data_IF_291296240167
#
_entry.id   IF_291296240167
#
_cell.length_a   1.000
_cell.length_b   1.000
_cell.length_c   1.000
_cell.angle_alpha   90.00
_cell.angle_beta   90.00
_cell.angle_gamma   90.00
#
_symmetry.space_group_name_H-M   'P 1'
#
loop_
_entity.id
_entity.type
_entity.pdbx_description
1 polymer ?
#
# COMPACT_ATOMS: atom_id res chain seq x y z
N UNK A 1 -5.09 -13.18 13.81
CA UNK A 1 -5.40 -12.14 14.82
C UNK A 1 -5.54 -10.53 14.15
N UNK A 2 -6.59 -10.34 14.16
CA UNK A 2 -7.30 -9.04 14.31
C UNK A 2 -7.22 -8.01 15.31
N UNK A 3 -6.28 -6.91 14.89
CA UNK A 3 -5.91 -5.45 15.61
C UNK A 3 -7.52 -4.66 15.90
N UNK A 4 -7.23 -3.99 16.72
CA UNK A 4 -7.83 -2.93 16.77
C UNK A 4 -7.99 -1.55 15.82
N UNK A 5 -6.76 -1.46 15.66
CA UNK A 5 -6.49 -0.48 14.27
C UNK A 5 -6.87 -0.68 13.14
N UNK A 6 -6.66 -2.23 12.61
CA UNK A 6 -6.98 -2.62 11.42
C UNK A 6 -8.60 -2.79 10.95
N UNK A 7 -8.85 -2.86 12.39
CA UNK A 7 -10.95 -3.45 12.60
C UNK A 7 -10.92 -1.19 12.08
N UNK A 8 -10.49 -0.67 12.53
CA UNK A 8 -11.11 0.51 12.70
C UNK A 8 -10.65 1.09 11.30
N UNK A 9 -9.74 1.08 10.26
CA UNK A 9 -9.74 1.23 9.36
C UNK A 9 -10.63 0.14 8.32
N UNK A 10 -10.51 -0.64 8.43
CA UNK A 10 -11.83 -1.30 7.14
C UNK A 10 -12.82 -1.22 7.37
N UNK A 11 -13.24 -0.54 8.82
CA UNK A 11 -15.24 0.10 8.86
C UNK A 11 -15.14 1.34 8.68
N UNK A 12 -14.26 1.83 8.48
CA UNK A 12 -13.72 3.34 8.30
C UNK A 12 -14.20 3.33 6.87
N UNK A 13 -13.33 2.69 6.20
CA UNK A 13 -13.35 2.77 5.22
C UNK A 13 -14.96 2.07 3.98
N UNK A 14 -15.50 0.97 4.45
CA UNK A 14 -16.43 0.02 4.55
C UNK A 14 -17.64 1.32 4.39
N UNK A 15 -17.31 1.84 5.29
CA UNK A 15 -18.73 3.23 5.70
C UNK A 15 -18.68 4.44 4.56
N UNK A 16 -17.70 4.94 4.44
CA UNK A 16 -17.42 5.70 3.30
C UNK A 16 -17.43 5.56 2.08
N UNK A 17 -17.58 4.22 1.64
CA UNK A 17 -17.66 3.25 0.48
C UNK A 17 -16.31 4.09 -0.24
N UNK A 18 -15.20 3.09 0.20
CA UNK A 18 -13.62 3.22 -0.19
C UNK A 18 -12.81 2.37 -0.11
N UNK A 19 -12.42 1.97 -1.05
CA UNK A 19 -11.53 0.88 -1.27
C UNK A 19 -10.13 1.42 -0.97
N UNK A 20 -9.15 0.22 -0.96
CA UNK A 20 -7.48 0.64 -0.16
C UNK A 20 -6.89 -0.41 -0.97
N UNK A 21 -5.60 -0.03 -1.23
CA UNK A 21 -4.55 -0.95 -2.08
C UNK A 21 -3.40 -0.86 -0.96
N UNK A 22 -2.20 -1.61 -0.96
CA UNK A 22 -1.12 -1.39 -0.35
C UNK A 22 0.25 -1.50 -1.46
N UNK A 23 1.01 -0.60 -1.17
CA UNK A 23 2.64 -0.84 -1.87
C UNK A 23 3.87 -0.60 -0.96
N UNK A 24 4.09 -2.15 -0.26
CA UNK A 24 4.62 -2.21 0.16
C UNK A 24 6.45 -2.91 0.56
N UNK A 25 7.56 -2.10 0.92
CA UNK A 25 8.32 -2.45 0.98
C UNK A 25 8.78 -3.17 2.26
N UNK A 26 9.44 -2.33 3.02
CA UNK A 26 10.15 -3.41 4.28
C UNK A 26 9.06 -3.88 5.51
N UNK A 27 7.75 -3.91 4.74
CA UNK A 27 6.79 -4.89 5.55
C UNK A 27 6.07 -5.67 4.75
N UNK A 28 6.77 -6.06 3.63
CA UNK A 28 6.99 -7.13 2.77
C UNK A 28 4.86 -7.68 2.47
N UNK A 29 3.79 -7.16 2.70
CA UNK A 29 3.01 -7.44 2.81
C UNK A 29 2.20 -7.50 3.85
N UNK A 30 2.68 -7.24 5.07
CA UNK A 30 2.24 -7.57 6.25
C UNK A 30 0.88 -6.26 6.70
N UNK A 31 0.93 -5.13 6.26
CA UNK A 31 -0.47 -4.46 6.27
C UNK A 31 -1.37 -4.85 5.11
N UNK A 32 -1.78 -5.49 4.12
CA UNK A 32 -2.31 -5.95 3.69
C UNK A 32 -2.93 -7.16 4.32
N UNK A 33 -2.10 -7.91 5.01
CA UNK A 33 -2.43 -8.98 5.78
C UNK A 33 -3.35 -8.92 6.56
N UNK A 34 -2.61 -7.65 7.75
CA UNK A 34 -3.44 -7.50 8.91
C UNK A 34 -4.89 -6.60 8.56
N UNK A 35 -5.01 -5.88 7.37
CA UNK A 35 -5.76 -5.64 7.05
C UNK A 35 -7.55 -6.84 6.35
N UNK A 36 -6.44 -7.47 5.58
CA UNK A 36 -7.01 -9.32 4.97
C UNK A 36 -7.80 -9.77 6.79
N UNK A 37 -7.19 -10.08 7.61
CA UNK A 37 -7.80 -10.42 9.22
C UNK A 37 -8.94 -10.10 9.20
N UNK A 38 -9.46 -8.81 9.28
CA UNK A 38 -10.77 -8.00 9.40
C UNK A 38 -12.11 -8.72 8.86
N UNK A 39 -12.43 -9.16 9.62
CA UNK A 39 -13.98 -9.65 8.78
C UNK A 39 -14.55 -8.59 8.28
N UNK A 40 -15.11 -9.00 6.53
CA UNK A 40 -15.34 -8.36 5.68
C UNK A 40 -14.40 -7.24 5.09
N UNK A 41 -13.04 -7.44 5.49
CA UNK A 41 -12.51 -6.49 4.42
C UNK A 41 -11.98 -7.09 3.21
N UNK A 42 -13.04 -7.63 2.47
CA UNK A 42 -12.98 -7.90 0.92
C UNK A 42 -13.78 -7.19 0.85
N UNK A 43 -14.56 -6.49 1.14
CA UNK A 43 -15.28 -5.38 1.01
C UNK A 43 -14.77 -3.78 -0.05
N UNK A 44 -13.39 -4.30 0.92
CA UNK A 44 -12.47 -2.69 0.77
C UNK A 44 -10.89 -2.85 0.40
N UNK A 45 -10.61 -3.61 0.91
CA UNK A 45 -9.06 -4.10 0.14
C UNK A 45 -9.18 -5.05 -1.29
N UNK A 46 -8.62 -4.43 -1.96
CA UNK A 46 -8.60 -4.64 -3.35
C UNK A 46 -7.20 -5.82 -3.65
N UNK A 47 -5.98 -5.51 -2.59
CA UNK A 47 -4.74 -6.00 -2.25
C UNK A 47 -3.53 -5.29 -2.74
N UNK A 48 -2.38 -5.87 -2.67
CA UNK A 48 -1.39 -4.91 -2.64
C UNK A 48 -0.38 -5.88 -3.21
N UNK A 49 0.49 -4.71 -3.34
CA UNK A 49 1.93 -4.96 -4.21
C UNK A 49 3.02 -5.18 -2.77
N UNK A 50 4.17 -6.11 -2.78
CA UNK A 50 4.98 -6.23 -2.01
C UNK A 50 6.13 -5.88 -3.14
N UNK A 51 6.89 -4.73 -3.19
CA UNK A 51 7.61 -3.96 -3.40
C UNK A 51 9.17 -4.00 -2.68
N UNK A 52 9.42 -4.91 -2.92
CA UNK A 52 11.10 -4.89 -1.68
C UNK A 52 12.24 -4.11 -2.65
N UNK A 53 12.63 -4.61 -3.59
CA UNK A 53 13.74 -4.17 -4.46
C UNK A 53 13.18 -3.04 -5.05
N UNK A 54 13.88 -1.69 -5.31
CA UNK A 54 13.80 -0.92 -6.24
C UNK A 54 13.12 -1.34 -7.67
N UNK A 55 13.80 -2.27 -8.22
CA UNK A 55 13.64 -1.80 -9.61
C UNK A 55 11.66 -2.79 -9.56
N UNK A 56 11.08 -3.41 -8.71
CA UNK A 56 9.85 -3.67 -8.53
C UNK A 56 9.45 -2.25 -7.89
N UNK A 57 9.63 -1.18 -7.20
CA UNK A 57 9.06 -0.03 -7.18
C UNK A 57 8.69 0.76 -8.57
N UNK A 58 9.88 0.56 -9.27
CA UNK A 58 10.12 1.26 -10.46
C UNK A 58 8.72 0.30 -11.54
N UNK A 59 8.95 -0.74 -11.82
CA UNK A 59 7.96 -1.63 -12.60
C UNK A 59 6.61 -1.21 -12.26
N UNK A 60 6.39 -1.90 -11.32
CA UNK A 60 5.33 -2.31 -10.86
C UNK A 60 4.64 -1.31 -10.03
N UNK A 61 4.84 0.09 -9.36
CA UNK A 61 4.51 1.18 -8.85
C UNK A 61 5.04 2.54 -9.56
N UNK A 62 5.42 2.70 -10.31
CA UNK A 62 5.84 3.82 -11.03
C UNK A 62 6.62 4.60 -10.48
N UNK A 63 7.41 3.89 -9.49
CA UNK A 63 8.26 5.30 -8.99
C UNK A 63 9.45 5.14 -9.70
N UNK A 64 9.83 6.66 -9.94
CA UNK A 64 10.95 7.37 -11.45
C UNK A 64 12.42 6.72 -10.58
N UNK A 65 12.73 5.95 -11.30
CA UNK A 65 14.23 5.73 -11.21
C UNK A 65 15.40 6.37 -10.97
N UNK A 66 15.02 7.97 -11.41
CA UNK A 66 15.43 8.87 -10.80
C UNK A 66 15.78 9.71 -9.82
N UNK A 67 14.55 9.52 -9.04
CA UNK A 67 14.17 9.59 -7.69
C UNK A 67 14.73 8.36 -6.96
N UNK A 68 14.60 7.22 -6.94
CA UNK A 68 15.41 6.53 -6.58
C UNK A 68 16.66 6.35 -6.26
N UNK A 69 17.50 6.93 -7.44
CA UNK A 69 18.76 7.23 -7.71
C UNK A 69 19.68 8.66 -6.51
N UNK A 70 18.57 9.61 -6.62
CA UNK A 70 18.54 10.75 -5.99
C UNK A 70 18.74 10.56 -4.32
N UNK A 71 17.12 10.16 -4.05
CA UNK A 71 16.89 10.34 -2.51
C UNK A 71 17.13 8.88 -2.26
N UNK A 72 17.43 7.72 -3.03
CA UNK A 72 17.71 6.44 -2.25
C UNK A 72 16.20 6.18 -1.66
N UNK A 73 15.79 4.71 -0.98
CA UNK A 73 14.65 3.94 -1.09
C UNK A 73 13.41 4.43 0.06
N UNK A 74 14.49 5.07 1.16
CA UNK A 74 14.06 5.33 2.58
C UNK A 74 13.72 7.06 2.49
N UNK A 75 12.54 7.38 1.64
CA UNK A 75 12.40 9.08 1.43
C UNK A 75 10.70 9.29 1.53
N UNK A 76 10.47 10.38 1.89
CA UNK A 76 8.64 10.32 1.43
C UNK A 76 8.21 10.57 0.45
N UNK A 77 9.00 10.92 -0.50
CA UNK A 77 8.42 11.16 -1.72
C UNK A 77 8.06 9.33 -2.36
N UNK A 78 9.10 9.00 -2.07
CA UNK A 78 9.15 7.94 -2.55
C UNK A 78 7.85 7.07 -1.83
N UNK A 79 7.95 6.77 -0.68
CA UNK A 79 6.44 6.22 -0.01
C UNK A 79 5.51 6.75 -0.86
N UNK A 80 5.30 8.46 -0.93
CA UNK A 80 3.90 8.97 -1.42
C UNK A 80 3.88 8.14 -3.00
N UNK A 81 5.06 8.12 -4.15
CA UNK A 81 4.73 7.59 -5.21
C UNK A 81 4.40 6.16 -5.47
N UNK A 82 4.97 5.13 -4.07
CA UNK A 82 4.84 3.75 -3.89
C UNK A 82 3.21 3.89 -3.80
N UNK A 83 2.23 4.77 -2.96
CA UNK A 83 0.81 4.87 -2.55
C UNK A 83 0.08 5.09 -3.57
N UNK A 84 0.26 5.75 -4.28
CA UNK A 84 -0.28 6.54 -5.43
C UNK A 84 -0.06 5.16 -6.57
N UNK A 85 0.93 5.01 -7.17
CA UNK A 85 0.85 3.81 -7.95
C UNK A 85 0.34 1.90 -7.56
N UNK A 86 0.57 2.20 -5.84
CA UNK A 86 -0.72 0.83 -6.02
C UNK A 86 -1.92 1.25 -6.21
N UNK A 87 -2.52 2.27 -5.49
CA UNK A 87 -3.90 2.73 -5.73
C UNK A 87 -4.13 2.56 -7.45
N UNK A 88 -3.12 3.47 -8.36
CA UNK A 88 -3.49 3.45 -9.56
C UNK A 88 -3.34 2.06 -10.10
N UNK A 89 -3.05 1.20 -9.61
CA UNK A 89 -2.05 -0.49 -10.65
C UNK A 89 -3.46 -1.31 -9.94
N UNK A 90 -4.17 -1.03 -9.06
CA UNK A 90 -4.99 -1.75 -8.34
C UNK A 90 -7.03 -1.01 -8.49
N UNK A 91 -6.25 -0.28 -9.15
CA UNK A 91 -8.28 0.63 -8.61
C UNK A 91 -8.57 1.12 -8.06
N UNK A 92 -7.59 1.21 -7.16
CA UNK A 92 -8.61 1.77 -5.45
C UNK A 92 -8.66 3.14 -5.21
N UNK A 93 -9.55 3.39 -4.39
CA UNK A 93 -9.70 5.18 -4.07
C UNK A 93 -8.63 5.26 -2.93
N UNK A 94 -7.84 4.63 -2.26
CA UNK A 94 -7.22 5.15 -1.38
C UNK A 94 -5.57 3.98 -1.41
N UNK A 95 -4.79 4.76 -1.27
CA UNK A 95 -3.30 3.85 -1.68
C UNK A 95 -3.02 4.36 -0.27
N UNK A 96 -1.82 2.86 0.32
CA UNK A 96 -0.77 3.47 1.47
C UNK A 96 0.30 2.78 1.04
N UNK A 97 1.23 3.22 1.56
CA UNK A 97 2.71 2.79 1.12
C UNK A 97 3.45 2.54 2.67
N UNK A 98 4.22 2.15 2.19
CA UNK A 98 5.53 1.27 3.65
C UNK A 98 6.69 1.65 2.61
N UNK A 99 8.01 2.37 2.99
CA UNK A 99 9.00 1.77 3.04
C UNK A 99 10.35 2.69 3.75
N UNK A 100 11.56 1.66 3.76
CA UNK A 100 12.24 1.86 4.66
C UNK A 100 13.87 0.94 4.72
#
# INVERSE_FOLDING_TARGET
MTTAAARDVVHALADAGLTVATGESLTAGLVAARLADVPGASAVLHGGVVAYQNAVKTGLLGVPEDLLARVGAVDADVARRMALGARAALGADVGVATTG
#
